data_IF_710105211355
#
_entry.id   IF_710105211355
#
_cell.length_a   1.000
_cell.length_b   1.000
_cell.length_c   1.000
_cell.angle_alpha   90.00
_cell.angle_beta   90.00
_cell.angle_gamma   90.00
#
_symmetry.space_group_name_H-M   'P 1'
#
loop_
_entity.id
_entity.type
_entity.pdbx_description
1 polymer ?
#
# COMPACT_ATOMS: atom_id res chain seq x y z
N UNK A 1 -8.77 -16.50 19.69
CA UNK A 1 -8.78 -14.83 20.45
C UNK A 1 -7.23 -14.99 20.43
N UNK A 2 -6.56 -14.01 20.31
CA UNK A 2 -5.51 -13.41 20.43
C UNK A 2 -5.06 -12.99 21.76
N UNK A 3 -4.84 -14.18 22.93
CA UNK A 3 -4.37 -14.01 24.15
C UNK A 3 -3.27 -13.79 24.66
N UNK A 4 -2.64 -12.21 24.39
CA UNK A 4 -1.15 -11.71 24.79
C UNK A 4 -1.29 -12.01 26.08
N UNK A 5 -1.59 -12.13 27.08
CA UNK A 5 -1.86 -12.40 28.50
C UNK A 5 -2.79 -13.52 29.15
N UNK A 6 -1.83 -14.31 29.89
CA UNK A 6 -3.20 -15.73 30.06
C UNK A 6 -3.71 -15.22 30.94
N UNK A 7 -5.34 -15.83 31.31
CA UNK A 7 -6.38 -14.79 31.98
C UNK A 7 -6.30 -14.90 33.31
N UNK A 8 -6.64 -13.92 33.87
CA UNK A 8 -6.53 -13.61 35.49
C UNK A 8 -5.05 -13.77 35.99
N UNK A 9 -3.91 -13.62 34.95
CA UNK A 9 -2.41 -12.98 35.58
C UNK A 9 -2.68 -11.70 36.27
N UNK A 10 -1.60 -11.14 36.99
CA UNK A 10 -1.11 -9.76 37.72
C UNK A 10 -1.01 -8.96 36.28
N UNK A 11 -0.52 -9.03 35.09
CA UNK A 11 -0.84 -8.31 33.44
C UNK A 11 -1.77 -8.73 33.47
N UNK A 12 -2.71 -9.02 33.25
CA UNK A 12 -4.42 -9.39 32.79
C UNK A 12 -4.91 -8.09 33.48
N UNK A 13 -5.10 -8.42 34.63
CA UNK A 13 -5.44 -7.53 35.76
C UNK A 13 -4.69 -5.98 35.78
N UNK A 14 -4.10 -5.43 35.41
CA UNK A 14 -3.66 -4.23 35.07
C UNK A 14 -3.55 -3.45 33.47
N UNK A 15 -3.43 -4.72 32.83
CA UNK A 15 -3.88 -4.06 31.28
C UNK A 15 -5.49 -3.94 31.32
N UNK A 16 -6.35 -4.50 32.05
CA UNK A 16 -8.24 -4.43 32.29
C UNK A 16 -8.18 -3.12 32.96
N UNK A 17 -7.34 -2.70 34.12
CA UNK A 17 -7.75 -1.66 34.80
C UNK A 17 -6.80 -0.21 33.86
N UNK A 18 -6.33 -0.39 32.82
CA UNK A 18 -5.48 0.91 31.90
C UNK A 18 -6.33 1.12 30.84
N UNK A 19 -6.57 -0.01 30.57
CA UNK A 19 -7.15 -0.11 28.50
C UNK A 19 -8.26 -0.71 27.97
N UNK A 20 -8.92 -0.98 28.95
CA UNK A 20 -10.55 -1.28 29.18
C UNK A 20 -10.95 -0.33 29.08
N UNK A 21 -12.10 0.46 28.06
CA UNK A 21 -13.11 1.36 27.52
C UNK A 21 -14.65 0.73 28.37
N UNK A 22 -15.74 1.14 27.68
CA UNK A 22 -17.11 0.84 28.11
C UNK A 22 -17.43 0.36 27.25
N UNK A 23 -16.96 0.61 25.83
CA UNK A 23 -16.88 -0.10 24.11
C UNK A 23 -16.35 -0.91 24.54
N UNK A 24 -14.66 -1.26 24.07
CA UNK A 24 -13.86 -1.94 24.12
C UNK A 24 -13.24 -2.67 25.20
N UNK A 25 -12.86 -3.83 25.01
CA UNK A 25 -11.94 -4.83 26.30
C UNK A 25 -10.33 -4.32 25.30
N UNK A 26 -9.41 -4.49 26.45
CA UNK A 26 -8.05 -4.75 25.92
C UNK A 26 -7.77 -5.64 24.94
N UNK A 27 -8.42 -6.84 25.11
CA UNK A 27 -7.97 -8.31 24.65
C UNK A 27 -8.61 -7.56 22.73
N UNK A 28 -9.73 -6.84 22.63
CA UNK A 28 -10.08 -6.66 21.49
C UNK A 28 -9.38 -5.83 20.45
N UNK A 29 -9.11 -4.43 21.57
CA UNK A 29 -7.65 -3.40 21.02
C UNK A 29 -6.70 -4.30 20.28
N UNK A 30 -5.89 -5.36 21.52
CA UNK A 30 -4.58 -5.69 21.31
C UNK A 30 -5.22 -7.03 20.00
N UNK A 31 -5.87 -7.06 19.86
CA UNK A 31 -6.43 -8.64 18.66
C UNK A 31 -6.34 -7.88 17.81
N UNK A 32 -6.89 -6.35 17.31
CA UNK A 32 -6.99 -5.62 16.22
C UNK A 32 -5.86 -4.79 16.03
N UNK A 33 -4.76 -4.82 17.01
CA UNK A 33 -3.77 -3.73 16.69
C UNK A 33 -1.97 -4.95 16.54
N UNK A 34 -2.04 -6.00 16.93
CA UNK A 34 -1.54 -7.17 16.64
C UNK A 34 -1.23 -7.29 15.42
N UNK A 35 -2.45 -7.94 14.60
CA UNK A 35 -1.77 -8.39 13.20
C UNK A 35 -1.87 -6.94 12.59
N UNK A 36 -2.27 -5.94 12.78
CA UNK A 36 -1.66 -4.74 11.94
C UNK A 36 -0.20 -4.38 12.13
N UNK A 37 0.71 -4.70 13.00
CA UNK A 37 1.76 -4.55 13.41
C UNK A 37 2.48 -5.26 13.00
N UNK A 38 2.29 -6.63 13.40
CA UNK A 38 3.05 -7.57 11.94
C UNK A 38 2.76 -7.65 10.78
N UNK A 39 1.73 -7.14 10.12
CA UNK A 39 1.53 -6.28 8.99
C UNK A 39 2.31 -5.34 7.83
N UNK A 40 2.84 -4.27 9.35
CA UNK A 40 3.91 -3.36 8.75
C UNK A 40 5.44 -4.02 9.01
N UNK A 41 5.22 -4.82 9.91
CA UNK A 41 7.06 -5.66 9.67
C UNK A 41 7.24 -6.18 9.02
N UNK A 42 6.08 -7.13 8.50
CA UNK A 42 6.30 -7.45 6.81
C UNK A 42 6.56 -7.05 6.00
N UNK A 43 5.54 -5.58 5.96
CA UNK A 43 5.95 -4.74 4.53
C UNK A 43 7.68 -4.21 4.61
N UNK A 44 8.09 -4.15 5.80
CA UNK A 44 9.25 -3.38 6.11
C UNK A 44 10.31 -4.43 5.58
N UNK A 45 10.24 -5.61 5.97
CA UNK A 45 11.23 -6.71 5.62
C UNK A 45 11.01 -7.06 4.10
N UNK A 46 9.90 -7.54 3.78
CA UNK A 46 10.21 -7.76 2.48
C UNK A 46 10.57 -6.22 1.23
N UNK A 47 10.13 -5.20 1.66
CA UNK A 47 10.98 -4.19 1.27
C UNK A 47 12.14 -3.99 1.04
N UNK A 48 13.15 -4.61 2.35
CA UNK A 48 14.46 -4.59 2.70
C UNK A 48 15.30 -5.67 1.83
N UNK A 49 14.28 -7.04 1.68
CA UNK A 49 14.44 -8.06 0.83
C UNK A 49 15.02 -7.54 -0.72
N UNK A 50 13.97 -6.85 -1.03
CA UNK A 50 13.66 -6.74 -2.54
C UNK A 50 14.80 -5.57 -3.11
N UNK A 51 14.98 -4.82 -1.87
CA UNK A 51 16.26 -3.87 -2.19
C UNK A 51 17.37 -4.30 -2.01
N UNK A 52 17.69 -5.26 -1.02
CA UNK A 52 18.91 -6.29 -1.44
C UNK A 52 19.21 -7.24 -2.42
N UNK A 53 17.47 -7.58 -3.08
CA UNK A 53 17.94 -8.25 -4.38
C UNK A 53 17.84 -7.29 -5.67
N UNK A 54 17.72 -6.35 -5.41
CA UNK A 54 17.67 -5.26 -6.40
C UNK A 54 19.20 -4.62 -6.66
N UNK A 55 20.03 -4.73 -5.80
CA UNK A 55 21.33 -4.56 -6.06
C UNK A 55 22.39 -5.44 -6.11
N UNK A 56 21.89 -6.79 -6.42
CA UNK A 56 22.86 -8.06 -6.63
C UNK A 56 22.60 -7.94 -8.37
N UNK A 57 21.55 -7.48 -8.96
CA UNK A 57 21.69 -7.11 -10.31
C UNK A 57 22.48 -6.14 -10.80
N UNK A 58 22.55 -4.65 -10.55
CA UNK A 58 23.45 -4.09 -11.16
C UNK A 58 23.16 -2.31 -10.46
N UNK A 59 24.37 -1.42 -10.07
CA UNK A 59 24.11 -0.28 -9.08
C UNK A 59 23.29 0.94 -9.85
N UNK A 60 23.28 0.77 -11.50
CA UNK A 60 22.48 1.61 -12.42
C UNK A 60 20.70 1.48 -11.73
N UNK A 61 20.47 0.02 -12.02
CA UNK A 61 19.01 -0.09 -11.27
C UNK A 61 18.64 0.49 -9.94
N UNK A 62 19.51 0.17 -9.07
CA UNK A 62 19.26 0.54 -7.63
C UNK A 62 18.91 2.51 -7.57
N UNK A 63 20.54 2.55 -8.21
CA UNK A 63 20.09 4.16 -8.31
C UNK A 63 18.65 4.39 -9.47
N UNK A 64 18.23 4.05 -9.74
CA UNK A 64 16.95 4.61 -11.06
C UNK A 64 15.46 4.09 -9.92
N UNK A 65 15.61 2.95 -9.17
CA UNK A 65 14.49 3.06 -8.19
C UNK A 65 14.64 3.88 -7.39
N UNK A 66 15.95 3.87 -6.50
CA UNK A 66 16.00 5.20 -5.55
C UNK A 66 15.73 6.65 -5.79
N UNK A 67 15.86 7.03 -7.08
CA UNK A 67 15.54 8.35 -7.29
C UNK A 67 14.22 8.29 -7.68
N UNK A 68 13.61 7.36 -7.98
CA UNK A 68 11.89 7.36 -8.48
C UNK A 68 11.22 6.93 -6.98
N UNK A 69 11.62 6.37 -5.96
CA UNK A 69 11.12 5.90 -4.68
C UNK A 69 9.86 6.76 -4.48
N UNK A 70 10.76 8.38 -3.77
CA UNK A 70 9.35 9.36 -3.55
C UNK A 70 8.29 9.71 -4.48
N UNK A 71 8.44 9.89 -5.52
CA UNK A 71 7.31 9.67 -6.66
C UNK A 71 6.17 8.45 -6.54
N UNK A 72 6.86 6.97 -6.51
CA UNK A 72 6.42 5.97 -6.17
C UNK A 72 5.46 5.90 -5.03
N UNK A 73 5.90 6.62 -3.93
CA UNK A 73 5.62 6.24 -2.73
C UNK A 73 4.71 7.34 -2.57
N UNK A 74 4.13 8.76 -3.18
CA UNK A 74 3.87 9.59 -3.40
C UNK A 74 2.17 8.78 -4.08
N UNK A 75 2.50 8.25 -4.99
CA UNK A 75 1.48 7.80 -5.64
C UNK A 75 0.60 6.97 -4.54
N UNK A 76 1.31 6.32 -4.14
CA UNK A 76 0.70 4.82 -3.28
C UNK A 76 -0.03 5.82 -1.99
N UNK A 77 0.86 6.53 -1.42
CA UNK A 77 0.07 7.40 -0.60
C UNK A 77 -1.17 8.31 -0.76
N UNK A 78 -1.19 8.71 -1.84
CA UNK A 78 -2.50 9.27 -2.42
C UNK A 78 -3.76 8.32 -2.15
N UNK A 79 -3.69 6.97 -3.03
CA UNK A 79 -4.51 5.74 -2.93
C UNK A 79 -4.76 5.24 -1.23
N UNK A 80 -4.02 5.44 -0.89
CA UNK A 80 -4.12 5.12 0.71
C UNK A 80 -4.22 5.86 1.25
N UNK A 81 -4.87 6.91 1.30
CA UNK A 81 -5.28 8.71 2.21
C UNK A 81 -6.80 8.47 1.61
N UNK A 82 -7.36 7.63 0.43
CA UNK A 82 -8.76 7.56 0.42
C UNK A 82 -9.04 6.59 0.49
N UNK A 83 -8.42 5.34 0.79
CA UNK A 83 -8.62 4.33 1.43
C UNK A 83 -8.35 4.23 2.92
N UNK A 84 -7.96 4.97 3.53
CA UNK A 84 -8.55 5.19 4.86
C UNK A 84 -9.22 6.29 5.49
N UNK A 85 -9.89 6.83 4.39
CA UNK A 85 -11.34 7.89 4.43
C UNK A 85 -12.28 6.55 4.37
N UNK A 86 -12.34 5.98 3.21
CA UNK A 86 -13.31 4.40 3.19
C UNK A 86 -13.21 3.72 4.53
N UNK A 87 -11.60 3.17 4.91
CA UNK A 87 -11.91 3.02 6.63
C UNK A 87 -12.86 3.46 7.30
N UNK A 88 -12.86 4.86 7.51
CA UNK A 88 -13.35 5.70 8.79
C UNK A 88 -14.97 4.75 8.38
N UNK A 89 -15.23 5.56 7.32
CA UNK A 89 -16.52 5.95 7.08
C UNK A 89 -17.58 4.34 7.34
N UNK A 90 -16.89 3.23 7.16
CA UNK A 90 -17.20 1.76 6.68
C UNK A 90 -17.38 1.55 8.26
N UNK A 91 -16.34 1.56 9.54
CA UNK A 91 -16.27 1.64 10.49
C UNK A 91 -17.78 2.65 11.25
N UNK A 92 -18.04 4.00 10.99
CA UNK A 92 -19.10 4.40 11.52
C UNK A 92 -20.43 4.13 11.64
N UNK A 93 -20.45 4.01 9.85
CA UNK A 93 -21.30 2.97 9.95
C UNK A 93 -21.54 1.30 10.83
N UNK A 94 -20.84 0.37 10.67
CA UNK A 94 -20.47 -0.19 11.52
C UNK A 94 -20.72 -0.23 13.06
N UNK A 95 -20.36 0.69 13.67
CA UNK A 95 -20.75 1.55 14.93
C UNK A 95 -22.07 1.51 14.98
N UNK A 96 -22.79 2.24 13.85
CA UNK A 96 -24.11 2.29 14.02
C UNK A 96 -24.95 1.10 13.77
N UNK A 97 -24.47 0.16 13.55
CA UNK A 97 -25.40 -1.19 13.20
C UNK A 97 -26.21 -1.37 11.84
N UNK A 98 -25.73 -0.34 11.08
CA UNK A 98 -26.86 0.35 10.26
C UNK A 98 -25.81 -0.20 8.41
N UNK A 99 -26.42 -2.20 8.60
CA UNK A 99 -25.57 -3.05 7.84
C UNK A 99 -25.66 -2.13 6.25
N UNK A 100 -27.20 -2.23 6.14
CA UNK A 100 -27.43 -1.76 4.29
C UNK A 100 -26.28 -0.35 4.13
N UNK A 101 -26.28 0.77 4.80
CA UNK A 101 -25.27 2.01 4.94
C UNK A 101 -23.79 1.66 4.90
N UNK A 102 -23.46 0.74 5.82
CA UNK A 102 -21.95 -0.31 5.61
C UNK A 102 -21.94 -0.43 4.46
N UNK A 103 -22.49 -1.72 4.34
CA UNK A 103 -22.41 -2.34 2.63
C UNK A 103 -22.07 -1.38 1.44
N UNK A 104 -22.55 -0.30 1.12
CA UNK A 104 -23.18 0.75 0.33
C UNK A 104 -21.74 1.85 0.45
N UNK A 105 -21.60 2.15 1.85
CA UNK A 105 -20.07 2.72 1.96
C UNK A 105 -19.11 1.85 2.20
N UNK A 106 -18.76 0.52 1.50
CA UNK A 106 -17.69 -0.45 1.24
C UNK A 106 -17.89 -0.45 0.10
N UNK A 107 -18.29 -0.58 -1.03
CA UNK A 107 -18.77 -0.44 -2.12
C UNK A 107 -17.87 1.00 -2.68
N UNK A 108 -18.55 1.83 -2.11
CA UNK A 108 -17.85 3.09 -2.21
C UNK A 108 -16.42 3.31 -2.22
N UNK A 109 -16.24 2.73 -0.93
CA UNK A 109 -14.53 2.51 -0.77
C UNK A 109 -13.68 2.45 -0.96
N UNK A 110 -14.22 1.33 -2.11
CA UNK A 110 -13.19 0.57 -2.99
C UNK A 110 -13.19 0.99 -4.28
N UNK A 111 -14.52 1.99 -4.88
CA UNK A 111 -14.78 2.33 -6.16
C UNK A 111 -13.94 4.18 -5.92
N UNK A 112 -13.78 4.64 -4.91
CA UNK A 112 -13.04 6.38 -4.65
C UNK A 112 -11.67 5.86 -4.60
N UNK A 113 -11.10 4.56 -4.18
CA UNK A 113 -9.65 3.85 -4.30
C UNK A 113 -9.28 3.95 -5.32
N UNK A 114 -10.43 2.36 -6.29
CA UNK A 114 -9.72 2.40 -7.75
C UNK A 114 -9.71 3.33 -8.56
N UNK A 115 -10.81 4.44 -8.56
CA UNK A 115 -10.76 5.83 -9.10
C UNK A 115 -9.53 6.77 -9.11
N UNK A 116 -9.16 7.06 -7.82
CA UNK A 116 -8.08 8.06 -7.85
C UNK A 116 -6.67 7.18 -8.31
N UNK A 117 -6.83 6.02 -7.91
CA UNK A 117 -5.32 4.68 -8.07
C UNK A 117 -5.65 4.88 -9.90
N UNK A 118 -6.30 4.74 -10.45
CA UNK A 118 -6.51 4.78 -11.94
C UNK A 118 -6.30 6.34 -12.86
N UNK A 119 -6.60 6.92 -12.23
CA UNK A 119 -6.54 8.42 -12.56
C UNK A 119 -4.91 8.78 -12.14
N UNK A 120 -3.90 8.37 -10.96
CA UNK A 120 -2.76 8.63 -10.84
C UNK A 120 -2.08 8.26 -11.68
N UNK A 121 -2.44 6.46 -11.76
CA UNK A 121 -1.75 5.71 -12.12
C UNK A 121 -1.64 6.22 -14.31
N UNK A 122 -2.63 6.52 -14.74
CA UNK A 122 -3.20 7.06 -16.38
C UNK A 122 -2.18 8.63 -16.40
N UNK A 123 -2.22 9.67 -15.39
CA UNK A 123 -1.58 10.86 -14.80
C UNK A 123 0.46 10.05 -15.49
N UNK A 124 0.64 9.49 -14.66
CA UNK A 124 2.37 8.80 -14.22
C UNK A 124 2.47 8.59 -15.38
N UNK A 125 1.57 7.25 -16.27
CA UNK A 125 1.94 6.56 -17.55
C UNK A 125 2.25 8.40 -18.43
N UNK A 126 1.31 9.26 -18.67
CA UNK A 126 1.21 9.86 -19.82
C UNK A 126 2.53 10.96 -19.61
N UNK A 127 2.39 10.74 -18.07
CA UNK A 127 4.38 11.98 -17.98
C UNK A 127 5.68 11.57 -17.55
N UNK A 128 5.59 9.84 -17.85
CA UNK A 128 6.63 9.24 -17.07
C UNK A 128 7.71 9.57 -18.29
N UNK A 129 7.83 9.75 -19.16
CA UNK A 129 9.21 10.22 -19.49
C UNK A 129 9.47 11.69 -19.82
N UNK A 130 8.89 12.88 -19.64
CA UNK A 130 8.96 14.03 -19.44
C UNK A 130 9.12 14.45 -17.93
N UNK A 131 8.58 13.99 -17.13
CA UNK A 131 8.30 13.78 -15.76
C UNK A 131 10.03 13.78 -15.25
N UNK A 132 10.37 12.62 -15.63
CA UNK A 132 11.80 11.97 -15.52
C UNK A 132 12.87 13.00 -16.01
N UNK A 133 13.06 13.41 -17.08
CA UNK A 133 13.78 13.97 -17.71
C UNK A 133 14.17 15.00 -17.36
N UNK A 134 13.20 15.75 -16.98
CA UNK A 134 12.58 17.25 -16.07
C UNK A 134 13.50 17.20 -14.67
N UNK A 135 13.02 16.28 -14.25
CA UNK A 135 12.93 15.67 -12.42
C UNK A 135 14.34 15.52 -12.16
N UNK A 136 15.19 14.78 -13.30
CA UNK A 136 16.49 13.49 -12.75
C UNK A 136 17.12 14.12 -14.13
N UNK A 137 17.14 15.10 -14.75
CA UNK A 137 17.83 15.45 -15.74
C UNK A 137 19.56 15.15 -16.00
N UNK A 138 20.04 15.52 -14.40
CA UNK A 138 21.30 15.69 -14.28
C UNK A 138 21.82 14.18 -14.22
N UNK A 139 21.04 13.11 -13.79
CA UNK A 139 21.55 11.73 -13.77
C UNK A 139 21.96 10.93 -14.91
N UNK A 140 22.77 9.82 -14.94
CA UNK A 140 23.01 9.02 -16.21
C UNK A 140 21.74 9.04 -16.88
N UNK A 141 22.15 8.50 -18.71
CA UNK A 141 21.11 8.35 -19.35
C UNK A 141 20.42 7.03 -18.84
N UNK A 142 21.47 6.05 -18.91
CA UNK A 142 21.27 4.72 -18.67
C UNK A 142 19.64 4.19 -17.71
N UNK A 143 20.67 5.41 -16.14
CA UNK A 143 19.78 5.38 -14.83
C UNK A 143 18.53 6.09 -15.41
N UNK A 144 18.29 6.77 -16.29
CA UNK A 144 16.92 7.44 -16.75
C UNK A 144 16.10 6.55 -17.42
N UNK A 145 16.33 5.68 -18.39
CA UNK A 145 15.66 5.03 -19.31
C UNK A 145 15.19 4.13 -18.30
N UNK A 146 15.91 3.30 -17.65
CA UNK A 146 15.75 1.94 -16.42
C UNK A 146 14.64 3.09 -15.40
N UNK A 147 14.84 4.12 -14.89
CA UNK A 147 13.61 4.68 -14.31
C UNK A 147 12.33 5.03 -14.76
N UNK A 148 12.73 5.30 -15.95
CA UNK A 148 11.59 5.50 -16.97
C UNK A 148 10.92 4.04 -16.73
N UNK A 149 11.66 3.13 -17.36
CA UNK A 149 11.11 1.66 -17.26
C UNK A 149 10.30 1.04 -16.44
N UNK A 150 10.83 1.33 -15.18
CA UNK A 150 10.23 1.20 -13.72
C UNK A 150 9.25 1.86 -13.72
N UNK A 151 9.13 3.31 -13.69
CA UNK A 151 7.74 3.85 -13.48
C UNK A 151 6.38 3.30 -14.34
N UNK A 152 6.95 3.20 -15.99
CA UNK A 152 5.66 2.23 -16.38
C UNK A 152 5.53 0.91 -15.60
N UNK A 153 5.94 0.27 -15.48
CA UNK A 153 5.85 -0.80 -14.95
C UNK A 153 5.24 -0.78 -13.81
N UNK A 154 5.68 0.16 -12.82
CA UNK A 154 4.77 0.34 -11.74
C UNK A 154 3.32 1.12 -12.02
N UNK A 155 3.34 1.90 -12.78
CA UNK A 155 2.12 2.17 -13.19
C UNK A 155 0.91 1.42 -13.09
N UNK A 156 1.36 0.31 -14.05
CA UNK A 156 0.21 -0.78 -14.23
C UNK A 156 0.08 -1.76 -13.40
N UNK A 157 0.81 -1.73 -12.51
CA UNK A 157 0.68 -2.06 -11.35
C UNK A 157 -0.25 -1.33 -10.42
N UNK A 158 -0.41 -0.54 -10.46
CA UNK A 158 -1.39 0.03 -9.80
C UNK A 158 -2.80 0.32 -9.67
N UNK A 159 -3.06 -0.33 -10.78
CA UNK A 159 -4.73 -1.10 -11.09
C UNK A 159 -5.33 -1.91 -10.35
N UNK A 160 -4.14 -3.25 -10.14
CA UNK A 160 -4.31 -4.26 -9.68
C UNK A 160 -4.19 -3.72 -7.75
N UNK A 161 -3.24 -3.00 -7.81
CA UNK A 161 -3.05 -3.08 -6.25
C UNK A 161 -4.73 -1.63 -5.90
N UNK A 162 -5.26 -0.99 -6.52
CA UNK A 162 -6.08 0.02 -6.26
C UNK A 162 -7.63 -1.31 -5.57
N UNK A 163 -7.24 -1.99 -6.52
CA UNK A 163 -8.71 -3.23 -6.10
C UNK A 163 -8.27 -3.87 -4.31
N UNK A 164 -6.88 -4.19 -4.01
CA UNK A 164 -6.35 -4.82 -3.24
C UNK A 164 -6.42 -4.09 -1.93
N UNK A 165 -5.92 -2.60 -2.06
CA UNK A 165 -6.16 -1.48 -1.42
C UNK A 165 -7.56 -1.36 -0.69
N UNK A 166 -8.32 -1.34 -1.73
CA UNK A 166 -9.92 -0.92 -1.72
C UNK A 166 -10.47 -1.48 -0.48
N UNK A 167 -9.96 -2.89 -1.45
CA UNK A 167 -10.67 -3.89 -0.39
C UNK A 167 -9.85 -4.06 1.26
N UNK A 168 -9.00 -3.92 1.42
CA UNK A 168 -8.43 -3.65 2.23
C UNK A 168 -8.69 -2.47 3.62
N UNK A 169 -8.83 -1.47 3.32
CA UNK A 169 -9.76 -0.73 3.71
C UNK A 169 -11.48 -0.66 4.42
N UNK A 170 -11.87 -1.93 3.66
CA UNK A 170 -13.25 -1.76 4.20
C UNK A 170 -13.16 -3.22 5.09
N UNK A 171 -11.93 -4.11 4.84
CA UNK A 171 -11.60 -5.21 5.70
C UNK A 171 -11.13 -4.89 7.30
N UNK A 172 -10.65 -3.25 7.67
CA UNK A 172 -9.96 -2.91 8.29
C UNK A 172 -11.41 -2.20 9.14
N UNK A 173 -12.20 -1.53 8.39
CA UNK A 173 -13.51 -0.75 8.88
C UNK A 173 -14.10 -1.68 9.58
N UNK A 174 -14.31 -2.68 9.04
CA UNK A 174 -14.85 -3.54 9.86
C UNK A 174 -14.47 -4.62 10.75
N UNK A 175 -12.90 -4.58 10.91
CA UNK A 175 -12.36 -5.02 12.17
C UNK A 175 -11.56 -6.28 11.97
N UNK A 176 -11.90 -6.59 10.31
CA UNK A 176 -11.28 -8.12 10.31
C UNK A 176 -9.57 -7.94 9.71
N UNK A 177 -9.05 -7.61 10.76
CA UNK A 177 -7.52 -7.11 10.53
C UNK A 177 -6.76 -8.56 10.38
N UNK A 178 -7.14 -9.52 10.60
CA UNK A 178 -6.74 -11.14 10.34
C UNK A 178 -6.82 -11.22 8.71
N UNK A 179 -7.44 -11.17 8.39
CA UNK A 179 -7.76 -11.28 7.32
C UNK A 179 -6.96 -10.23 6.32
N UNK A 180 -6.48 -9.39 6.56
CA UNK A 180 -5.48 -8.42 6.08
C UNK A 180 -4.62 -8.63 5.89
N UNK A 181 -3.88 -9.30 7.13
CA UNK A 181 -2.55 -9.92 7.65
C UNK A 181 -2.14 -10.96 6.63
N UNK A 182 -3.18 -12.20 6.48
CA UNK A 182 -3.32 -13.30 5.56
C UNK A 182 -3.51 -13.04 4.29
N UNK A 183 -3.54 -11.70 3.78
CA UNK A 183 -3.41 -11.36 2.57
C UNK A 183 -2.06 -10.92 2.28
N UNK A 184 -1.72 -9.67 3.24
CA UNK A 184 -0.37 -9.25 3.18
C UNK A 184 0.60 -10.46 3.01
N UNK A 185 0.53 -11.57 4.45
CA UNK A 185 1.69 -12.28 4.04
C UNK A 185 1.37 -13.09 2.45
N UNK A 186 0.74 -13.40 2.25
CA UNK A 186 0.44 -14.32 0.88
C UNK A 186 0.84 -13.61 -0.41
N UNK A 187 0.28 -12.15 -0.52
CA UNK A 187 1.11 -11.70 -1.49
C UNK A 187 2.34 -11.29 -1.24
N UNK A 188 2.68 -10.15 -0.30
CA UNK A 188 4.52 -10.56 0.18
C UNK A 188 5.43 -11.90 -0.08
N UNK A 189 4.53 -12.93 0.21
CA UNK A 189 5.39 -14.21 -0.47
C UNK A 189 5.48 -14.37 -1.89
N UNK A 190 4.29 -14.03 -2.31
CA UNK A 190 4.20 -14.38 -4.09
C UNK A 190 5.54 -13.49 -4.90
N UNK A 191 5.31 -12.04 -4.19
CA UNK A 191 6.75 -10.70 -4.54
C UNK A 191 7.23 -11.22 -4.54
N UNK A 192 7.86 -12.09 -3.28
CA UNK A 192 9.29 -11.95 -2.99
C UNK A 192 9.78 -13.16 -3.64
N UNK A 193 8.94 -14.44 -3.98
CA UNK A 193 8.88 -15.86 -4.72
C UNK A 193 9.48 -14.76 -6.41
N UNK A 194 8.05 -14.73 -6.79
CA UNK A 194 8.68 -13.73 -7.95
C UNK A 194 9.66 -12.93 -8.43
N UNK A 195 10.41 -12.45 -7.67
CA UNK A 195 11.35 -11.53 -7.23
C UNK A 195 12.83 -12.17 -7.58
N UNK A 196 12.81 -12.98 -6.76
CA UNK A 196 13.70 -14.42 -6.55
C UNK A 196 13.54 -15.00 -8.29
N UNK A 197 12.80 -15.45 -8.65
CA UNK A 197 12.73 -15.62 -10.07
C UNK A 197 13.47 -14.79 -10.82
N UNK A 198 12.81 -13.69 -11.24
CA UNK A 198 12.98 -13.15 -12.08
C UNK A 198 14.22 -12.14 -11.81
N UNK A 199 14.63 -11.55 -10.61
CA UNK A 199 15.95 -11.55 -10.58
C UNK A 199 17.64 -11.97 -10.52
N UNK A 200 17.33 -13.25 -9.58
CA UNK A 200 18.42 -13.68 -9.47
C UNK A 200 18.49 -15.11 -10.20
N UNK A 201 17.48 -15.52 -10.77
CA UNK A 201 17.00 -16.79 -11.86
C UNK A 201 17.54 -16.04 -13.34
N UNK A 202 16.62 -15.57 -13.73
CA UNK A 202 16.34 -14.49 -15.18
C UNK A 202 17.26 -13.82 -15.05
N UNK A 203 17.50 -12.85 -13.83
CA UNK A 203 19.14 -11.92 -14.98
C UNK A 203 17.56 -10.80 -15.09
N UNK A 204 15.97 -10.99 -14.89
CA UNK A 204 15.70 -9.51 -15.98
C UNK A 204 15.92 -8.19 -15.63
N UNK A 205 16.24 -8.22 -14.45
CA UNK A 205 16.86 -6.82 -13.74
C UNK A 205 15.68 -5.95 -13.56
N UNK A 206 15.56 -4.55 -13.67
CA UNK A 206 14.59 -3.60 -13.63
C UNK A 206 13.01 -4.25 -14.16
N UNK A 207 13.28 -4.96 -15.41
CA UNK A 207 11.83 -5.94 -16.05
C UNK A 207 11.33 -6.82 -14.56
N UNK A 208 12.44 -7.42 -14.34
CA UNK A 208 12.12 -8.40 -13.47
C UNK A 208 11.12 -7.92 -12.12
N UNK A 209 12.17 -6.50 -11.37
CA UNK A 209 11.25 -6.10 -10.48
C UNK A 209 9.56 -5.86 -10.73
N UNK A 210 9.62 -4.99 -11.93
CA UNK A 210 8.32 -4.81 -12.49
C UNK A 210 7.43 -6.00 -12.82
N UNK A 211 7.83 -7.03 -12.91
CA UNK A 211 7.26 -8.00 -13.71
C UNK A 211 6.44 -8.68 -11.82
N UNK A 212 7.68 -8.89 -11.33
CA UNK A 212 7.05 -9.44 -9.49
C UNK A 212 6.26 -8.43 -8.88
N UNK A 213 6.32 -6.87 -9.31
CA UNK A 213 5.28 -6.66 -8.62
C UNK A 213 3.69 -6.44 -8.96
N UNK A 214 3.83 -6.65 -10.35
CA UNK A 214 2.39 -7.05 -11.22
C UNK A 214 2.26 -8.49 -10.94
N UNK A 215 2.51 -9.49 -10.63
CA UNK A 215 1.54 -10.45 -10.69
C UNK A 215 1.52 -10.58 -9.13
N UNK A 216 2.53 -10.18 -8.28
CA UNK A 216 1.86 -10.05 -6.62
C UNK A 216 0.61 -9.12 -6.79
N UNK A 217 0.22 -8.22 -7.26
CA UNK A 217 -0.61 -7.07 -7.22
C UNK A 217 -1.48 -7.87 -7.74
N UNK A 218 -1.57 -8.41 -8.60
CA UNK A 218 -2.61 -9.01 -10.00
C UNK A 218 -3.45 -10.05 -9.15
N UNK A 219 -2.36 -11.09 -8.45
CA UNK A 219 -3.10 -12.42 -7.30
C UNK A 219 -3.43 -11.54 -6.51
N UNK A 220 -3.09 -10.88 -5.84
CA UNK A 220 -3.51 -10.34 -4.22
C UNK A 220 -4.63 -9.00 -4.59
N UNK A 221 -4.86 -8.60 -5.75
CA UNK A 221 -6.22 -7.92 -6.04
C UNK A 221 -7.06 -8.32 -6.27
N UNK A 222 -7.03 -9.62 -6.87
CA UNK A 222 -8.32 -11.00 -6.94
C UNK A 222 -8.60 -11.72 -6.49
N UNK A 223 -7.47 -11.78 -5.43
CA UNK A 223 -8.17 -12.60 -4.46
C UNK A 223 -9.17 -11.61 -3.32
N UNK A 224 -8.14 -10.34 -3.31
CA UNK A 224 -8.96 -9.76 -2.60
C UNK A 224 -10.66 -9.20 -2.68
N UNK A 225 -10.51 -8.95 -4.14
CA UNK A 225 -12.18 -9.17 -4.92
C UNK A 225 -12.60 -10.34 -4.60
N UNK A 226 -12.15 -10.94 -4.86
CA UNK A 226 -13.20 -12.62 -4.39
C UNK A 226 -13.48 -12.43 -3.11
N UNK A 227 -13.17 -12.11 -2.23
CA UNK A 227 -13.17 -12.26 -0.53
C UNK A 227 -14.45 -11.24 -0.16
N UNK A 228 -14.88 -9.78 -0.59
CA UNK A 228 -15.30 -9.21 -1.02
C UNK A 228 -16.72 -9.22 -1.26
N UNK A 229 -16.67 -10.53 -2.56
CA UNK A 229 -17.61 -10.30 -3.00
C UNK A 229 -18.13 -12.05 -2.91
N UNK A 230 -17.20 -12.97 -2.39
CA UNK A 230 -17.93 -14.22 -1.90
C UNK A 230 -18.73 -14.24 -0.41
N UNK A 231 -20.06 -14.90 -0.78
CA UNK A 231 -20.77 -14.76 0.95
C UNK A 231 -20.39 -15.25 2.11
N UNK A 232 -18.67 -15.85 1.85
CA UNK A 232 -18.28 -16.79 3.20
C UNK A 232 -17.30 -15.38 4.30
N UNK A 233 -17.09 -14.27 3.39
CA UNK A 233 -16.32 -13.58 4.20
C UNK A 233 -17.22 -12.34 5.29
N UNK A 234 -16.32 -11.97 6.07
CA UNK A 234 -16.82 -10.55 7.03
C UNK A 234 -17.78 -9.67 6.98
N UNK A 235 -17.41 -9.49 5.51
CA UNK A 235 -19.01 -8.50 4.58
C UNK A 235 -18.88 -9.24 3.25
N UNK A 236 -20.07 -9.12 2.69
CA UNK A 236 -20.18 -9.35 1.67
C UNK A 236 -20.70 -8.39 0.98
N UNK A 237 -19.87 -7.64 -0.06
CA UNK A 237 -20.34 -6.28 -0.95
C UNK A 237 -20.79 -7.09 -2.33
N UNK A 238 -21.70 -6.39 -2.74
CA UNK A 238 -22.19 -7.08 -4.07
C UNK A 238 -21.45 -5.87 -5.34
N UNK A 239 -20.88 -6.46 -6.15
CA UNK A 239 -20.44 -5.31 -7.45
C UNK A 239 -21.14 -4.45 -7.69
N UNK A 240 -22.05 -4.56 -7.98
CA UNK A 240 -23.30 -3.30 -8.00
C UNK A 240 -23.31 -1.97 -7.19
N UNK A 241 -22.99 -2.32 -6.17
CA UNK A 241 -23.04 -1.66 -4.97
C UNK A 241 -21.33 -0.64 -5.22
N UNK A 242 -20.25 -1.49 -5.69
CA UNK A 242 -19.15 -0.75 -6.14
C UNK A 242 -19.32 0.49 -7.13
N UNK A 243 -20.32 -0.15 -8.74
CA UNK A 243 -20.42 0.61 -9.53
C UNK A 243 -21.50 1.67 -9.45
N UNK A 244 -22.01 1.57 -8.40
CA UNK A 244 -23.01 2.65 -8.30
C UNK A 244 -22.82 3.95 -7.24
N UNK A 245 -22.30 4.39 -8.47
CA UNK A 245 -21.87 6.03 -7.26
C UNK A 245 -22.78 6.98 -6.85
N UNK A 246 -22.13 7.10 -5.16
CA UNK A 246 -23.03 8.00 -4.57
C UNK A 246 -22.26 8.89 -3.82
N UNK A 247 -22.45 10.09 -3.90
CA UNK A 247 -21.93 11.32 -3.91
C UNK A 247 -21.79 11.43 -2.29
N UNK A 248 -23.03 11.23 -1.79
CA UNK A 248 -23.17 11.53 -0.14
C UNK A 248 -21.49 10.94 0.43
N UNK A 249 -21.94 9.47 -0.03
CA UNK A 249 -20.10 8.84 0.32
C UNK A 249 -19.04 9.14 0.05
N UNK A 250 -18.76 9.77 -1.26
CA UNK A 250 -17.89 9.58 -2.01
C UNK A 250 -17.51 10.96 -1.24
N UNK A 251 -17.82 12.30 -0.65
CA UNK A 251 -18.37 13.56 -0.03
C UNK A 251 -17.38 12.93 1.46
N UNK A 252 -18.06 12.10 1.90
CA UNK A 252 -17.62 11.92 3.11
C UNK A 252 -16.06 10.88 3.61
N UNK A 253 -15.76 9.93 2.51
CA UNK A 253 -14.42 9.52 2.17
C UNK A 253 -13.81 10.28 2.02
N UNK A 254 -13.55 11.34 0.59
CA UNK A 254 -12.56 12.77 0.64
C UNK A 254 -12.39 13.56 1.56
N UNK A 255 -13.66 14.17 2.28
CA UNK A 255 -13.51 15.09 3.48
C UNK A 255 -12.56 14.44 4.94
N UNK A 256 -12.16 13.15 4.97
CA UNK A 256 -11.60 12.50 6.13
C UNK A 256 -10.16 12.14 5.26
N UNK A 257 -9.77 11.39 3.40
CA UNK A 257 -9.10 10.71 2.97
C UNK A 257 -7.96 12.35 2.44
N UNK A 258 -8.61 13.70 1.62
CA UNK A 258 -7.77 14.64 1.65
C UNK A 258 -6.45 15.11 2.63
N UNK A 259 -7.07 15.49 3.65
CA UNK A 259 -6.19 15.89 4.57
C UNK A 259 -4.90 14.75 4.99
N UNK A 260 -5.34 13.67 5.25
CA UNK A 260 -4.19 12.22 5.04
C UNK A 260 -3.42 12.77 4.18
N UNK A 261 -3.89 13.08 2.51
CA UNK A 261 -3.17 12.91 1.22
C UNK A 261 -2.88 14.32 1.51
N UNK A 262 -2.94 15.34 1.94
CA UNK A 262 -2.37 16.45 1.57
C UNK A 262 -0.78 16.07 2.84
N UNK A 263 -0.77 15.48 3.85
CA UNK A 263 0.15 15.39 4.56
C UNK A 263 1.26 14.54 3.74
N UNK A 264 1.12 13.35 3.35
CA UNK A 264 1.62 12.32 2.49
C UNK A 264 2.59 13.38 1.70
N UNK A 265 1.61 14.39 0.80
CA UNK A 265 1.83 14.66 -0.44
C UNK A 265 3.27 15.69 0.57
N UNK A 266 2.96 16.77 1.20
CA UNK A 266 4.23 17.48 1.67
C UNK A 266 5.15 16.46 2.40
N UNK A 267 5.30 15.60 2.71
CA UNK A 267 6.39 14.69 3.26
C UNK A 267 6.93 13.96 1.93
N UNK A 268 6.28 13.26 1.26
CA UNK A 268 6.95 12.54 -0.13
C UNK A 268 7.56 13.51 -0.46
N UNK A 269 6.59 15.09 -0.79
CA UNK A 269 7.52 15.98 -1.99
C UNK A 269 8.63 16.46 -1.59
N UNK A 270 9.02 16.36 -0.03
CA UNK A 270 9.83 17.03 0.78
C UNK A 270 10.92 15.98 0.03
N UNK A 271 10.87 14.86 -0.12
CA UNK A 271 11.77 13.49 -0.30
C UNK A 271 11.85 14.24 -1.43
N UNK A 272 10.98 14.07 -2.68
CA UNK A 272 10.96 14.24 -4.11
C UNK A 272 12.52 15.26 -4.63
N UNK A 273 11.98 16.65 -3.86
CA UNK A 273 13.10 17.54 -3.81
C UNK A 273 14.46 17.33 -3.29
N UNK A 274 14.98 16.37 -2.62
CA UNK A 274 16.15 16.01 -1.90
C UNK A 274 16.38 15.12 -3.22
N UNK A 275 15.78 14.20 -3.61
CA UNK A 275 15.90 13.01 -4.44
C UNK A 275 16.87 14.17 -5.95
N UNK A 276 15.97 14.79 -6.36
CA UNK A 276 16.12 15.64 -7.56
C UNK A 276 17.61 16.55 -7.80
N UNK A 277 18.35 16.77 -6.22
CA UNK A 277 19.81 17.36 -6.17
C UNK A 277 20.13 16.12 -6.12
N UNK A 278 20.04 14.73 -5.32
CA UNK A 278 20.82 14.00 -5.82
C UNK A 278 21.13 13.07 -6.98
N UNK A 279 20.49 13.12 -7.55
CA UNK A 279 20.95 12.98 -9.04
C UNK A 279 21.67 13.43 -9.85
N UNK A 280 22.16 14.92 -9.28
CA UNK A 280 23.34 14.97 -10.18
C UNK A 280 24.84 14.57 -9.14
N UNK A 281 24.76 13.61 -8.49
CA UNK A 281 25.80 13.04 -7.95
C UNK A 281 26.03 11.89 -8.37
N UNK A 282 26.95 11.20 -8.04
CA UNK A 282 27.53 9.89 -8.81
C UNK A 282 26.49 8.93 -8.63
N UNK A 283 26.67 7.89 -9.43
CA UNK A 283 25.70 6.23 -9.36
C UNK A 283 25.93 5.82 -8.01
N UNK A 284 27.19 6.09 -7.55
CA UNK A 284 27.11 4.90 -6.16
C UNK A 284 27.22 6.35 -4.93
N UNK A 285 26.92 7.03 -4.82
CA UNK A 285 26.01 7.82 -3.77
C UNK A 285 24.39 7.83 -3.93
N UNK A 286 24.18 7.38 -5.23
CA UNK A 286 22.84 7.62 -5.20
C UNK A 286 22.16 6.09 -5.15
N UNK A 287 23.12 5.40 -4.84
CA UNK A 287 22.90 3.92 -4.49
C UNK A 287 23.20 3.87 -3.41
N UNK A 288 24.31 4.24 -2.68
CA UNK A 288 24.25 4.54 -0.92
C UNK A 288 23.23 5.31 -0.07
N UNK A 289 22.55 6.17 -0.96
CA UNK A 289 21.52 6.79 -0.45
C UNK A 289 20.22 5.89 -0.04
N UNK A 290 20.34 5.25 -1.21
CA UNK A 290 18.91 4.12 -1.29
C UNK A 290 19.17 2.78 -0.26
N UNK A 291 20.26 2.30 -0.12
CA UNK A 291 20.61 1.56 1.16
C UNK A 291 20.34 2.12 2.61
N UNK A 292 20.89 2.96 2.84
CA UNK A 292 20.65 3.91 3.96
C UNK A 292 19.25 4.28 4.57
N UNK A 293 18.38 4.69 3.02
CA UNK A 293 16.28 5.11 3.62
C UNK A 293 16.47 3.87 3.80
N UNK A 294 16.27 2.49 2.96
CA UNK A 294 16.11 1.15 3.63
C UNK A 294 16.14 0.72 4.77
N UNK A 295 17.37 1.06 5.22
CA UNK A 295 17.78 0.69 6.43
C UNK A 295 16.31 1.61 7.90
N UNK A 296 15.99 2.64 7.83
CA UNK A 296 15.49 3.63 8.67
C UNK A 296 13.80 3.07 8.19
#
# INVERSE_FOLDING_TARGET
HFTLVKPGSRADGWLSRRFNSTQFSYQEIFGMFGPLLIDQFFIYLIGMLTTSMISSSSQESVSAVSLVSPLTYMIIALSSAVASGGTVVVAQYKGKGDQEKMRRAAGQAVFATCAVSFITSALLLAVSGPAINWMFGAADAVIREKATSYIIGFSISMVPFAFYNGVFAVLRGVGDTKTCLRLTVIINLIHLFASMLFLNVMKLDILGTTLSYNIARLIGGGVAVYLLVAPRGSLTVPLREIFRVDWSYQKSIFQIGIPFAAEQLFFNGGSLIVQSYISGMSSAVIAANAITNSSF
#
